data_IF_521362268151
#
_entry.id   IF_521362268151
#
_cell.length_a   1.000
_cell.length_b   1.000
_cell.length_c   1.000
_cell.angle_alpha   90.00
_cell.angle_beta   90.00
_cell.angle_gamma   90.00
#
_symmetry.space_group_name_H-M   'P 1'
#
loop_
_entity.id
_entity.type
_entity.pdbx_description
1 polymer ?
#
# COMPACT_ATOMS: atom_id res chain seq x y z
N UNK A 1 5.53 -1.26 -8.64
CA UNK A 1 5.89 -2.50 -7.74
C UNK A 1 6.40 -3.32 -9.27
N UNK A 2 7.51 -3.75 -8.51
CA UNK A 2 8.83 -4.44 -9.39
C UNK A 2 8.32 -6.12 -9.34
N UNK A 3 8.11 -6.73 -8.15
CA UNK A 3 8.19 -7.61 -8.03
C UNK A 3 6.87 -8.14 -7.77
N UNK A 4 6.87 -9.49 -8.54
CA UNK A 4 5.36 -9.90 -8.69
C UNK A 4 4.96 -10.21 -7.85
N UNK A 5 5.57 -11.48 -6.59
CA UNK A 5 5.32 -11.24 -5.04
C UNK A 5 4.75 -10.66 -4.43
N UNK A 6 5.35 -9.52 -4.15
CA UNK A 6 4.97 -8.09 -3.73
C UNK A 6 3.22 -7.67 -4.18
N UNK A 7 2.77 -7.67 -5.29
CA UNK A 7 1.08 -7.91 -5.61
C UNK A 7 0.61 -9.00 -5.02
N UNK A 8 0.61 -10.34 -4.72
CA UNK A 8 -0.25 -10.85 -4.28
C UNK A 8 0.29 -11.26 -2.40
N UNK A 9 1.00 -10.31 -2.33
CA UNK A 9 1.27 -10.27 -0.68
C UNK A 9 0.48 -9.39 0.04
N UNK A 10 -0.52 -10.00 0.92
CA UNK A 10 -1.64 -9.00 1.55
C UNK A 10 -0.90 -8.14 2.73
N UNK A 11 0.45 -8.29 2.65
CA UNK A 11 1.40 -7.28 3.61
C UNK A 11 1.60 -5.91 3.01
N UNK A 12 1.74 -6.14 1.61
CA UNK A 12 2.21 -5.12 0.84
C UNK A 12 0.67 -4.88 0.49
N UNK A 13 0.30 -3.50 1.03
CA UNK A 13 -0.80 -2.64 0.28
C UNK A 13 -1.07 -2.25 -1.16
N UNK A 14 -2.01 -2.61 -2.14
CA UNK A 14 -2.25 -1.40 -3.13
C UNK A 14 -3.00 -0.28 -3.05
N UNK A 15 -2.58 0.54 -4.21
CA UNK A 15 -3.15 1.27 -4.31
C UNK A 15 -3.34 1.48 -5.70
N UNK A 16 -5.05 2.06 -5.94
CA UNK A 16 -5.34 2.84 -7.37
C UNK A 16 -6.15 3.84 -7.46
N UNK A 17 -5.38 4.62 -8.13
CA UNK A 17 -5.59 6.05 -7.93
C UNK A 17 -6.26 6.54 -9.59
N UNK A 18 -6.94 7.94 -9.52
CA UNK A 18 -7.21 8.45 -11.06
C UNK A 18 -5.85 9.31 -11.47
N UNK A 19 -6.39 10.00 -12.82
CA UNK A 19 -5.27 11.12 -13.53
C UNK A 19 -4.90 12.22 -12.64
N UNK A 20 -5.66 12.41 -11.56
CA UNK A 20 -5.48 13.45 -10.68
C UNK A 20 -4.69 13.15 -9.46
N UNK A 21 -4.21 12.00 -9.17
CA UNK A 21 -4.12 11.54 -8.49
C UNK A 21 -4.54 11.53 -6.95
N UNK A 22 -5.99 11.07 -7.10
CA UNK A 22 -6.81 10.49 -5.87
C UNK A 22 -7.05 9.00 -5.83
N UNK A 23 -6.37 8.70 -4.75
CA UNK A 23 -7.04 7.03 -4.39
C UNK A 23 -8.30 6.81 -4.74
N UNK A 24 -8.82 6.18 -6.02
CA UNK A 24 -9.90 5.19 -5.87
C UNK A 24 -10.33 4.45 -4.57
N UNK A 25 -9.05 3.49 -4.43
CA UNK A 25 -9.21 2.70 -3.26
C UNK A 25 -7.95 1.82 -2.93
N UNK A 26 -7.61 1.40 -1.41
CA UNK A 26 -6.46 0.92 -1.11
C UNK A 26 -7.38 -0.53 -0.68
N UNK A 27 -5.96 -1.58 -1.23
CA UNK A 27 -7.01 -3.15 -0.90
C UNK A 27 -5.55 -4.11 -0.71
N UNK A 28 -5.80 -4.93 0.45
CA UNK A 28 -4.21 -6.41 0.53
C UNK A 28 -4.50 -6.99 -0.34
N UNK A 29 -5.94 -7.02 -1.33
CA UNK A 29 -6.10 -8.12 -2.69
C UNK A 29 -5.09 -7.64 -3.79
N UNK A 30 -4.64 -8.35 -4.56
CA UNK A 30 -3.54 -7.87 -6.14
C UNK A 30 -5.13 -7.01 -7.04
N UNK A 31 -4.52 -5.26 -6.74
CA UNK A 31 -5.25 -4.08 -7.78
C UNK A 31 -4.26 -3.61 -8.10
N UNK A 32 -4.46 -2.84 -9.46
CA UNK A 32 -5.67 -3.62 -9.95
C UNK A 32 -5.36 -5.24 -10.63
N UNK A 33 -6.87 -5.71 -10.77
CA UNK A 33 -6.73 -6.95 -11.16
C UNK A 33 -6.83 -7.23 -12.91
N UNK A 34 -5.26 -7.73 -13.17
CA UNK A 34 -4.91 -8.19 -14.30
C UNK A 34 -5.83 -9.59 -15.21
N UNK A 35 -7.35 -9.06 -15.74
CA UNK A 35 -8.13 -9.84 -15.94
C UNK A 35 -7.47 -11.38 -17.01
N UNK A 36 -6.40 -10.52 -17.71
CA UNK A 36 -5.66 -11.69 -18.74
C UNK A 36 -4.58 -12.30 -18.05
N UNK A 37 -3.92 -12.07 -17.24
CA UNK A 37 -2.71 -12.45 -16.75
C UNK A 37 -2.77 -13.36 -15.01
N UNK A 38 -3.99 -12.39 -14.48
CA UNK A 38 -3.86 -13.04 -12.83
C UNK A 38 -5.19 -14.20 -12.91
N UNK A 39 -5.69 -14.83 -13.96
CA UNK A 39 -6.54 -15.31 -14.22
C UNK A 39 -5.88 -17.49 -13.67
N UNK A 40 -4.83 -17.69 -13.54
CA UNK A 40 -3.82 -18.44 -12.71
C UNK A 40 -2.66 -17.61 -12.13
N UNK A 41 -3.05 -17.41 -10.71
CA UNK A 41 -1.81 -16.57 -10.31
C UNK A 41 -0.19 -17.10 -10.58
N UNK A 42 -0.26 -18.78 -10.18
CA UNK A 42 0.69 -19.53 -9.69
C UNK A 42 1.50 -19.58 -11.52
N UNK A 43 0.97 -19.21 -12.72
CA UNK A 43 1.34 -18.86 -14.29
C UNK A 43 1.86 -17.22 -14.42
N UNK A 44 1.98 -16.86 -13.30
CA UNK A 44 2.19 -15.15 -13.74
C UNK A 44 3.67 -14.93 -13.51
N UNK A 45 4.31 -14.81 -14.45
CA UNK A 45 5.55 -14.52 -14.89
C UNK A 45 6.20 -12.89 -14.83
N UNK A 46 5.19 -12.15 -15.40
CA UNK A 46 5.30 -10.73 -15.47
C UNK A 46 4.25 -10.08 -15.04
N UNK A 47 4.28 -8.67 -14.89
CA UNK A 47 3.25 -7.74 -14.56
C UNK A 47 3.30 -7.38 -16.13
N UNK A 48 1.72 -6.92 -16.19
CA UNK A 48 1.49 -6.37 -17.68
C UNK A 48 1.09 -5.04 -17.89
N UNK A 49 0.66 -4.49 -16.52
CA UNK A 49 0.15 -3.13 -15.99
C UNK A 49 0.92 -2.52 -14.51
N UNK A 50 1.39 -1.17 -14.58
CA UNK A 50 1.28 -0.55 -13.21
C UNK A 50 0.99 -1.17 -12.15
N UNK A 51 1.32 -1.66 -11.04
CA UNK A 51 0.98 -1.90 -9.60
C UNK A 51 1.76 -0.68 -8.93
N UNK A 52 1.02 -0.62 -7.89
CA UNK A 52 1.62 0.48 -6.98
C UNK A 52 1.35 0.01 -5.36
N UNK A 53 2.62 0.04 -4.27
CA UNK A 53 2.82 -0.22 -2.84
C UNK A 53 2.06 1.29 -2.58
N UNK A 54 1.28 1.35 -1.45
CA UNK A 54 1.37 2.37 -0.26
C UNK A 54 2.62 2.08 0.72
N UNK A 55 3.16 3.58 0.51
CA UNK A 55 4.05 3.68 1.88
C UNK A 55 3.30 4.41 2.72
N UNK A 56 3.37 4.19 3.74
CA UNK A 56 2.22 4.64 5.17
C UNK A 56 2.72 5.89 5.65
N UNK A 57 2.96 6.61 4.51
CA UNK A 57 3.62 8.30 5.25
C UNK A 57 2.07 8.72 4.48
N UNK A 58 1.71 10.08 5.71
CA UNK A 58 0.49 10.53 5.52
C UNK A 58 1.24 12.42 5.79
N UNK A 59 0.41 13.42 5.20
CA UNK A 59 0.24 14.61 5.27
C UNK A 59 -1.73 15.09 5.93
N UNK A 60 -1.62 15.12 6.89
CA UNK A 60 -3.40 15.76 7.23
C UNK A 60 -2.99 17.46 7.72
N UNK A 61 -3.87 17.90 7.16
CA UNK A 61 -4.76 19.02 8.10
C UNK A 61 -5.31 18.45 9.70
N UNK A 62 -4.88 19.46 10.82
CA UNK A 62 -5.10 19.04 12.01
C UNK A 62 -6.60 18.85 11.87
N UNK A 63 -7.61 19.86 11.50
CA UNK A 63 -8.94 19.75 11.36
C UNK A 63 -9.18 18.40 10.72
N UNK A 64 -8.86 17.89 9.57
CA UNK A 64 -8.98 16.45 9.40
C UNK A 64 -8.68 15.35 9.96
N UNK A 65 -7.91 15.18 11.45
CA UNK A 65 -6.90 14.50 12.27
C UNK A 65 -8.55 14.63 13.31
N UNK A 66 -8.82 15.56 13.62
CA UNK A 66 -9.91 15.53 14.65
C UNK A 66 -11.24 15.11 14.29
N UNK A 67 -11.63 15.11 12.82
CA UNK A 67 -12.57 14.65 12.14
C UNK A 67 -12.65 13.18 12.13
N UNK A 68 -11.75 12.96 12.18
CA UNK A 68 -11.05 11.33 11.85
C UNK A 68 -11.40 10.47 13.20
N UNK A 69 -10.53 11.49 14.30
CA UNK A 69 -11.25 10.61 15.58
C UNK A 69 -12.81 10.49 16.36
N UNK A 70 -13.43 11.16 15.38
CA UNK A 70 -14.80 11.11 15.85
C UNK A 70 -15.82 9.83 14.76
N UNK A 71 -14.66 9.68 13.94
CA UNK A 71 -15.69 8.94 12.83
C UNK A 71 -15.71 7.35 13.57
N UNK A 72 -16.95 6.55 13.11
CA UNK A 72 -16.83 5.20 13.51
C UNK A 72 -15.95 4.57 12.62
N UNK A 73 -15.42 3.38 12.71
CA UNK A 73 -14.92 2.26 11.82
C UNK A 73 -15.74 1.42 11.31
N UNK A 74 -15.86 1.77 9.57
CA UNK A 74 -16.62 1.26 9.26
C UNK A 74 -16.50 -0.19 8.71
N UNK A 75 -17.11 -1.26 8.37
CA UNK A 75 -16.76 -2.60 7.73
C UNK A 75 -16.03 -2.70 6.67
N UNK A 76 -15.49 -1.84 5.39
CA UNK A 76 -14.80 -1.74 5.28
C UNK A 76 -13.30 -1.79 5.71
N UNK A 77 -13.39 -1.07 6.79
CA UNK A 77 -11.82 -0.57 7.43
C UNK A 77 -11.62 -2.02 8.55
N UNK A 78 -12.23 -3.14 8.96
CA UNK A 78 -12.36 -4.09 9.24
C UNK A 78 -11.90 -5.11 8.78
N UNK A 79 -12.88 -5.04 7.21
CA UNK A 79 -11.64 -6.16 6.96
C UNK A 79 -10.82 -5.95 5.75
N UNK A 80 -10.34 -4.85 5.63
CA UNK A 80 -9.14 -4.84 4.95
C UNK A 80 -7.96 -4.22 5.83
N UNK A 81 -8.53 -4.37 6.98
CA UNK A 81 -7.45 -3.83 8.12
C UNK A 81 -6.89 -2.96 7.65
N UNK A 82 -7.46 -1.42 7.27
CA UNK A 82 -6.91 -0.29 6.86
C UNK A 82 -7.37 0.82 7.18
N UNK A 83 -6.74 1.71 8.18
CA UNK A 83 -7.37 2.93 8.07
C UNK A 83 -8.02 4.34 7.48
N UNK A 84 -7.24 4.23 6.85
CA UNK A 84 -7.09 4.96 5.56
C UNK A 84 -8.56 4.77 4.75
N UNK A 85 -9.22 4.12 4.85
CA UNK A 85 -10.40 3.63 4.29
C UNK A 85 -11.72 4.22 5.32
N UNK A 86 -11.54 4.58 6.61
CA UNK A 86 -12.41 5.10 7.22
C UNK A 86 -12.43 6.65 6.54
N UNK A 87 -11.53 7.27 6.03
CA UNK A 87 -11.58 8.94 5.72
C UNK A 87 -12.25 8.35 4.03
N UNK A 88 -11.63 7.57 3.63
CA UNK A 88 -12.65 7.46 1.91
C UNK A 88 -14.08 6.92 2.26
N UNK A 89 -14.41 6.14 3.23
CA UNK A 89 -16.15 5.91 3.59
C UNK A 89 -16.84 6.80 3.69
N UNK A 90 -16.46 8.00 4.43
CA UNK A 90 -16.75 8.79 4.32
C UNK A 90 -16.67 10.17 3.74
N UNK A 91 -16.19 9.78 2.22
CA UNK A 91 -16.29 10.98 1.42
C UNK A 91 -14.89 11.48 1.45
N UNK A 92 -14.34 11.61 2.17
CA UNK A 92 -13.20 12.16 2.19
C UNK A 92 -12.29 11.87 1.27
N UNK A 93 -11.26 12.50 0.53
CA UNK A 93 -10.62 12.63 -1.07
C UNK A 93 -8.77 12.49 -0.26
N UNK A 94 -8.36 11.40 -0.64
CA UNK A 94 -6.58 11.34 -0.20
C UNK A 94 -6.28 11.18 -1.53
N UNK A 95 -5.25 12.72 -1.58
CA UNK A 95 -4.36 12.66 -2.69
C UNK A 95 -3.04 11.87 -2.71
N UNK A 96 -2.56 11.12 -3.92
CA UNK A 96 -0.79 10.33 -3.85
C UNK A 96 -0.34 11.02 -4.47
N UNK A 97 1.17 10.89 -4.13
CA UNK A 97 2.12 11.11 -5.20
C UNK A 97 3.17 9.52 -5.03
N UNK A 98 3.68 9.26 -6.56
CA UNK A 98 4.58 8.33 -6.38
C UNK A 98 6.13 9.06 -6.86
N UNK A 99 6.67 8.26 -5.99
CA UNK A 99 8.18 8.12 -5.97
C UNK A 99 8.79 7.11 -6.51
N UNK A 100 10.02 7.47 -7.23
CA UNK A 100 10.78 6.27 -8.06
C UNK A 100 12.12 5.75 -6.60
N UNK A 101 12.39 6.45 -5.56
CA UNK A 101 13.27 6.37 -3.94
C UNK A 101 11.91 5.72 -2.93
N UNK A 102 12.06 4.64 -3.21
CA UNK A 102 10.80 4.04 -1.72
C UNK A 102 11.72 4.12 -0.58
N UNK A 103 11.30 4.75 0.66
CA UNK A 103 12.05 4.36 1.62
C UNK A 103 12.14 2.38 1.96
N UNK A 104 13.44 2.33 2.20
CA UNK A 104 13.73 0.42 2.73
C UNK A 104 12.42 -0.18 3.38
N UNK A 105 11.87 -1.17 2.98
CA UNK A 105 11.10 -2.02 3.72
C UNK A 105 11.71 -2.35 5.07
N UNK A 106 10.03 -1.80 5.80
CA UNK A 106 9.86 -1.89 6.77
C UNK A 106 10.57 -2.85 7.73
N UNK A 107 11.20 -3.15 9.04
CA UNK A 107 10.84 -4.04 9.84
C UNK A 107 9.48 -5.22 10.35
N UNK A 108 9.26 -5.90 9.91
CA UNK A 108 8.16 -6.70 10.23
C UNK A 108 8.07 -8.02 10.97
N UNK A 109 9.16 -8.88 9.95
CA UNK A 109 9.50 -10.07 10.39
C UNK A 109 10.69 -9.83 11.13
N UNK A 110 11.58 -11.20 11.44
CA UNK A 110 12.66 -11.28 12.00
C UNK A 110 13.47 -11.56 10.77
N UNK A 111 13.14 -12.16 9.65
CA UNK A 111 13.57 -12.01 8.67
C UNK A 111 14.09 -10.53 8.16
N UNK A 112 13.34 -9.36 8.09
CA UNK A 112 13.41 -8.55 8.01
C UNK A 112 14.42 -7.27 8.83
N UNK A 113 14.63 -7.87 9.96
CA UNK A 113 15.29 -7.13 11.06
C UNK A 113 16.73 -8.21 10.62
N UNK A 114 17.12 -9.10 10.24
CA UNK A 114 18.49 -9.69 9.90
C UNK A 114 18.96 -8.99 8.36
N UNK A 115 18.03 -8.88 7.57
CA UNK A 115 18.33 -8.06 6.19
C UNK A 115 18.09 -6.14 6.88
N UNK A 116 18.16 -6.37 7.45
CA UNK A 116 18.36 -4.26 8.00
C UNK A 116 19.48 -4.62 8.72
N UNK A 117 19.78 -5.68 9.47
CA UNK A 117 21.21 -5.66 9.85
C UNK A 117 22.64 -5.89 9.73
N UNK A 118 22.49 -6.46 8.34
CA UNK A 118 23.31 -6.70 7.00
C UNK A 118 23.45 -5.66 6.93
N UNK A 119 22.45 -4.67 6.12
CA UNK A 119 22.85 -3.22 5.57
C UNK A 119 23.36 -2.32 6.70
N UNK A 120 22.99 -2.46 7.74
CA UNK A 120 23.90 -1.40 9.05
C UNK A 120 25.00 -1.79 9.20
N UNK A 121 25.43 -3.58 8.69
CA UNK A 121 26.91 -3.65 9.55
C UNK A 121 27.55 -4.13 8.18
N UNK A 122 27.38 -4.05 7.35
CA UNK A 122 28.24 -3.92 5.72
C UNK A 122 27.89 -2.11 5.55
N UNK A 123 28.03 -1.12 6.27
CA UNK A 123 27.50 0.25 6.10
C UNK A 123 28.63 0.55 6.91
N UNK A 124 29.55 0.09 7.38
CA UNK A 124 30.64 0.89 8.34
C UNK A 124 32.16 0.96 7.70
N UNK A 125 32.33 0.81 6.19
CA UNK A 125 33.86 0.47 5.60
C UNK A 125 33.17 1.59 4.47
#
# INVERSE_FOLDING_TARGET
>A
MDNIKDVFDPNCVKVVFDRQGRALYFSRAPIPYERGNFADPSSVTELKFPHYHHIGIYAYRASTVLKYSAMSQPELEQCESLEQLRLMYNGMSIAVAVTERPPEAGVDTHEDLIRVNEILSGSNN
#
